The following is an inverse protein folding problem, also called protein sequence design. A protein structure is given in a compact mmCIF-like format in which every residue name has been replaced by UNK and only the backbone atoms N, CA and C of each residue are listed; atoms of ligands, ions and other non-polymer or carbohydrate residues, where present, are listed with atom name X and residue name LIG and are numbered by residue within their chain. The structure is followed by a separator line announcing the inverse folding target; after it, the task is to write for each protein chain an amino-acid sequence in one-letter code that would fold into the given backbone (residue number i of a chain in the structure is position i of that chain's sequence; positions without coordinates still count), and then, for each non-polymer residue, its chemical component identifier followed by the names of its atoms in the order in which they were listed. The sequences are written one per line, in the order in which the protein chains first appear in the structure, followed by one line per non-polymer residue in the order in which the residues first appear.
data_IF_654362569364
#
_entry.id   IF_654362569364
#
_cell.length_a   1.000
_cell.length_b   1.000
_cell.length_c   1.000
_cell.angle_alpha   90.00
_cell.angle_beta   90.00
_cell.angle_gamma   90.00
#
_symmetry.space_group_name_H-M   'P 1'
#
loop_
_entity.id
_entity.type
_entity.pdbx_description
1 polymer ?
#
# COMPACT_ATOMS: atom_id res chain seq x y z
N UNK A 1 -3.05 -1.89 -15.09
CA UNK A 1 -2.30 -0.76 -13.79
C UNK A 1 -2.11 0.14 -14.70
N UNK A 2 -2.39 1.10 -14.32
CA UNK A 2 -1.45 2.44 -15.02
C UNK A 2 -0.64 2.67 -14.16
N UNK A 3 0.65 3.40 -15.45
CA UNK A 3 1.91 3.31 -14.40
C UNK A 3 1.86 4.60 -13.14
N UNK A 4 2.37 4.39 -12.52
CA UNK A 4 2.51 5.53 -11.51
C UNK A 4 3.51 6.94 -12.10
N UNK A 5 2.85 8.37 -11.65
CA UNK A 5 3.39 9.44 -12.40
C UNK A 5 4.67 9.86 -11.67
N UNK A 6 4.97 9.27 -10.37
CA UNK A 6 6.41 9.49 -9.81
C UNK A 6 6.51 8.61 -8.85
N UNK A 7 7.86 8.16 -8.02
CA UNK A 7 7.79 7.67 -7.36
C UNK A 7 8.96 7.59 -5.89
N UNK A 8 8.63 6.96 -5.19
CA UNK A 8 9.31 7.03 -3.94
C UNK A 8 10.61 7.66 -3.82
N UNK A 9 11.43 8.52 -4.08
CA UNK A 9 12.92 8.30 -4.11
C UNK A 9 13.40 9.69 -3.61
N UNK A 10 15.00 9.84 -3.49
CA UNK A 10 15.28 10.51 -2.67
C UNK A 10 15.23 11.92 -3.10
N UNK A 11 14.85 12.89 -2.35
CA UNK A 11 14.33 14.28 -2.75
C UNK A 11 15.81 15.38 -3.18
N UNK A 12 17.04 14.93 -2.62
CA UNK A 12 18.10 15.64 -2.70
C UNK A 12 18.28 14.69 -4.39
N UNK A 13 18.46 13.61 -4.46
CA UNK A 13 18.98 12.93 -5.35
C UNK A 13 18.19 13.86 -6.92
N UNK A 14 16.63 13.58 -6.75
CA UNK A 14 15.92 14.69 -7.39
C UNK A 14 16.11 15.98 -7.69
N UNK A 15 16.63 16.57 -7.01
CA UNK A 15 17.20 18.65 -6.69
C UNK A 15 18.35 17.72 -7.75
N UNK A 16 19.36 17.18 -7.20
CA UNK A 16 20.63 17.16 -8.39
C UNK A 16 20.37 17.06 -9.28
N UNK A 17 19.29 16.26 -9.83
CA UNK A 17 18.94 16.65 -11.51
C UNK A 17 18.27 17.12 -11.73
N UNK A 18 17.31 18.46 -11.05
CA UNK A 18 16.86 19.61 -11.39
C UNK A 18 17.98 20.55 -11.45
N UNK A 19 19.02 20.45 -11.05
CA UNK A 19 20.24 21.40 -11.09
C UNK A 19 21.08 20.85 -11.87
N UNK A 20 21.31 19.66 -12.32
CA UNK A 20 22.41 19.45 -13.14
C UNK A 20 22.65 18.99 -14.60
N UNK A 21 20.93 18.72 -14.78
CA UNK A 21 20.37 18.08 -16.09
C UNK A 21 18.89 18.85 -16.82
N UNK A 22 18.54 19.14 -15.68
CA UNK A 22 17.12 20.26 -15.55
C UNK A 22 16.28 19.05 -16.30
N UNK A 23 14.84 19.71 -16.53
CA UNK A 23 13.41 19.06 -17.44
C UNK A 23 13.91 17.92 -18.61
N UNK A 24 14.50 18.53 -19.33
CA UNK A 24 14.63 17.91 -20.72
C UNK A 24 15.61 16.90 -20.98
N UNK A 25 16.48 16.21 -19.62
CA UNK A 25 17.10 14.93 -18.96
C UNK A 25 17.18 13.99 -20.31
N UNK A 26 17.48 12.96 -20.75
CA UNK A 26 17.66 11.90 -21.04
C UNK A 26 17.77 10.75 -20.10
N UNK A 27 17.35 9.34 -20.15
CA UNK A 27 17.52 8.55 -19.60
C UNK A 27 19.38 8.01 -19.35
N UNK A 28 20.49 8.29 -20.48
CA UNK A 28 21.53 8.55 -20.20
C UNK A 28 22.32 9.78 -19.26
N UNK A 29 21.63 10.62 -18.89
CA UNK A 29 21.90 11.80 -18.16
C UNK A 29 21.44 11.60 -16.85
N UNK A 30 20.39 10.88 -16.40
CA UNK A 30 20.24 10.26 -15.09
C UNK A 30 21.15 9.19 -14.81
N UNK A 31 21.23 8.44 -15.49
CA UNK A 31 22.71 7.19 -15.30
C UNK A 31 23.76 7.65 -15.08
N UNK A 32 24.07 8.50 -15.81
CA UNK A 32 25.80 8.90 -15.74
C UNK A 32 25.80 10.36 -14.03
N UNK A 33 24.72 11.09 -14.09
CA UNK A 33 24.67 11.91 -12.87
C UNK A 33 24.50 11.08 -11.60
N UNK A 34 23.49 10.41 -11.12
CA UNK A 34 23.42 9.67 -10.23
C UNK A 34 24.16 8.50 -10.29
N UNK A 35 24.56 7.98 -11.29
CA UNK A 35 25.86 6.93 -11.32
C UNK A 35 24.87 5.34 -11.07
N UNK A 36 23.66 5.34 -11.55
CA UNK A 36 22.51 4.18 -11.48
C UNK A 36 22.98 3.20 -12.54
N UNK A 37 23.13 2.00 -12.48
CA UNK A 37 23.11 0.98 -13.81
C UNK A 37 21.76 0.22 -13.94
N UNK A 38 20.75 0.29 -13.15
CA UNK A 38 19.46 0.34 -13.12
C UNK A 38 18.86 1.07 -14.69
N UNK A 39 18.11 0.87 -15.81
CA UNK A 39 17.66 1.42 -16.57
C UNK A 39 16.17 1.88 -15.87
N UNK A 40 15.83 0.86 -14.98
CA UNK A 40 14.25 0.80 -14.54
C UNK A 40 14.51 2.09 -13.47
N UNK A 41 15.55 1.59 -12.63
CA UNK A 41 15.32 2.92 -11.54
C UNK A 41 15.90 4.52 -12.21
N UNK A 42 16.74 3.96 -13.04
CA UNK A 42 16.87 5.98 -13.79
C UNK A 42 15.60 5.88 -14.53
N UNK A 43 14.65 5.39 -15.28
CA UNK A 43 12.97 5.87 -15.55
C UNK A 43 12.36 6.52 -14.60
N UNK A 44 12.60 5.83 -13.52
CA UNK A 44 11.52 6.22 -12.29
C UNK A 44 12.41 7.66 -11.64
N UNK A 45 13.75 8.20 -11.81
CA UNK A 45 14.10 9.10 -11.54
C UNK A 45 13.41 10.43 -12.69
N UNK A 46 13.42 9.94 -13.74
CA UNK A 46 13.45 10.50 -15.23
C UNK A 46 11.96 11.06 -15.19
N UNK A 47 11.14 10.43 -14.49
CA UNK A 47 9.56 10.26 -14.49
C UNK A 47 9.65 11.13 -14.16
N UNK A 48 9.42 10.83 -12.33
CA UNK A 48 10.06 11.88 -11.40
C UNK A 48 9.90 13.67 -11.34
N UNK A 49 11.52 13.07 -12.12
CA UNK A 49 11.91 14.71 -11.96
C UNK A 49 11.01 15.28 -13.42
N UNK A 50 10.18 15.08 -14.34
CA UNK A 50 9.59 15.58 -15.14
C UNK A 50 8.35 15.63 -14.44
N UNK A 51 7.81 15.40 -13.93
CA UNK A 51 6.41 15.52 -12.81
C UNK A 51 6.87 17.01 -12.43
N UNK A 52 7.78 16.78 -11.60
CA UNK A 52 8.50 18.17 -10.72
C UNK A 52 8.27 19.10 -11.73
N UNK A 53 9.56 19.73 -12.65
CA UNK A 53 9.82 20.37 -13.40
C UNK A 53 8.48 20.92 -13.97
N UNK A 54 7.25 20.64 -13.89
CA UNK A 54 5.50 20.97 -14.75
C UNK A 54 4.89 21.70 -13.47
N UNK A 55 5.73 21.60 -12.36
CA UNK A 55 5.40 22.40 -11.15
C UNK A 55 6.21 23.41 -10.31
N UNK A 56 7.25 22.93 -10.31
CA UNK A 56 8.28 23.75 -8.97
C UNK A 56 9.13 24.29 -10.14
N UNK A 57 9.30 25.89 -9.94
CA UNK A 57 9.55 26.81 -11.28
C UNK A 57 11.23 27.41 -10.85
N UNK A 58 11.17 27.27 -9.20
CA UNK A 58 12.71 27.61 -8.68
C UNK A 58 13.35 26.54 -8.28
N UNK A 59 14.11 25.82 -8.60
CA UNK A 59 15.56 24.91 -8.50
C UNK A 59 15.46 25.46 -7.35
N UNK A 60 16.26 26.51 -7.53
CA UNK A 60 17.30 27.40 -6.47
C UNK A 60 18.40 26.99 -5.19
N UNK A 61 18.48 26.81 -4.33
CA UNK A 61 18.70 25.85 -3.47
C UNK A 61 17.93 24.78 -2.21
N UNK A 62 18.28 23.82 -2.15
CA UNK A 62 17.40 22.25 -2.01
C UNK A 62 16.66 22.61 -1.10
N UNK A 63 16.72 23.96 -0.33
CA UNK A 63 15.39 24.39 0.75
C UNK A 63 14.51 25.38 0.16
N UNK A 64 14.63 26.10 -1.12
CA UNK A 64 13.58 26.71 -1.80
C UNK A 64 13.02 25.24 -2.95
N UNK A 65 13.47 24.68 -3.22
CA UNK A 65 12.61 23.91 -4.39
C UNK A 65 12.13 22.55 -3.35
N UNK A 66 12.27 22.32 -1.96
CA UNK A 66 11.72 22.03 -1.25
C UNK A 66 10.52 22.27 -0.78
N UNK A 67 10.75 23.50 -0.52
CA UNK A 67 9.14 24.92 0.13
C UNK A 67 8.45 25.05 -0.98
N UNK A 68 8.75 24.88 -2.13
CA UNK A 68 7.76 24.49 -3.80
C UNK A 68 7.26 23.49 -3.63
N UNK A 69 8.04 22.64 -4.18
CA UNK A 69 7.16 21.16 -3.81
C UNK A 69 6.26 21.11 -2.53
N UNK A 70 6.75 21.05 -1.38
CA UNK A 70 5.59 21.19 -0.37
C UNK A 70 4.33 21.66 -1.01
N UNK A 71 4.19 23.06 -1.14
CA UNK A 71 3.24 24.11 -1.83
C UNK A 71 1.99 23.44 -2.83
N UNK A 72 3.27 22.53 -3.66
CA UNK A 72 2.15 22.00 -5.06
C UNK A 72 1.54 21.05 -4.34
N UNK A 73 2.73 20.21 -3.44
CA UNK A 73 1.81 18.82 -3.01
C UNK A 73 0.82 19.21 -2.14
N UNK A 74 0.70 19.94 -0.99
CA UNK A 74 -0.53 20.56 -0.26
C UNK A 74 -1.96 21.20 -0.99
N UNK A 75 -1.41 21.76 -2.34
CA UNK A 75 -2.60 22.07 -3.25
C UNK A 75 -3.26 21.39 -4.28
N UNK A 76 -1.76 20.52 -4.60
CA UNK A 76 -2.70 19.55 -5.51
C UNK A 76 -3.19 18.36 -5.29
N UNK A 77 -3.01 17.54 -4.24
CA UNK A 77 -3.50 16.64 -3.27
C UNK A 77 -4.09 16.81 -2.00
N UNK A 78 -4.36 18.32 -1.82
CA UNK A 78 -4.93 18.53 -0.89
C UNK A 78 -5.20 18.18 0.64
N UNK A 79 -3.68 17.97 0.65
CA UNK A 79 -3.01 16.99 1.72
C UNK A 79 -3.40 17.42 3.23
N UNK A 80 -3.60 18.36 3.61
CA UNK A 80 -4.23 19.11 4.71
C UNK A 80 -5.96 18.07 5.34
N UNK A 81 -6.44 18.34 4.05
CA UNK A 81 -7.90 17.21 4.14
C UNK A 81 -7.89 15.81 4.14
N UNK A 82 -6.78 15.53 3.56
CA UNK A 82 -6.47 13.74 3.53
C UNK A 82 -6.21 13.71 5.13
N UNK A 83 -5.40 14.52 5.65
CA UNK A 83 -4.41 14.12 6.89
C UNK A 83 -5.38 14.32 8.46
N UNK A 84 -6.09 15.63 7.88
CA UNK A 84 -7.52 16.13 9.05
C UNK A 84 -7.87 14.52 9.26
N UNK A 85 -8.88 13.83 8.16
CA UNK A 85 -9.50 13.14 8.00
C UNK A 85 -9.00 11.41 8.46
N UNK A 86 -7.86 11.68 7.83
CA UNK A 86 -7.50 10.02 8.88
C UNK A 86 -6.67 10.43 10.16
N UNK A 87 -6.66 11.82 10.71
CA UNK A 87 -6.22 12.14 12.16
C UNK A 87 -7.75 11.98 12.95
N UNK A 88 -8.94 12.16 12.30
CA UNK A 88 -10.12 12.02 12.66
C UNK A 88 -10.88 10.97 13.03
N UNK A 89 -10.36 10.15 12.00
CA UNK A 89 -10.99 8.48 11.80
C UNK A 89 -9.88 7.83 12.88
N UNK A 90 -8.79 8.33 13.28
CA UNK A 90 -7.50 7.55 14.46
C UNK A 90 -6.63 6.10 13.12
N UNK A 91 -7.11 6.56 11.88
CA UNK A 91 -6.42 6.14 10.94
C UNK A 91 -4.79 5.84 11.11
N UNK A 92 -3.81 5.35 11.25
CA UNK A 92 -2.89 5.12 10.71
C UNK A 92 -2.05 5.99 9.21
N UNK A 93 -1.10 6.36 9.22
CA UNK A 93 -0.51 6.88 8.26
C UNK A 93 0.15 5.77 7.35
N UNK A 94 -0.67 5.69 6.08
CA UNK A 94 0.21 4.46 5.59
C UNK A 94 -0.03 4.73 4.09
N UNK A 95 0.58 4.23 3.32
CA UNK A 95 0.97 4.83 1.80
C UNK A 95 -0.88 4.03 1.46
N UNK A 96 -1.31 3.01 2.11
CA UNK A 96 -2.80 2.60 1.58
C UNK A 96 -3.88 3.41 1.64
N UNK A 97 -3.62 3.68 3.25
CA UNK A 97 -4.69 5.09 4.20
C UNK A 97 -4.66 6.46 3.35
N UNK A 98 -3.29 6.74 3.40
CA UNK A 98 -3.48 8.22 2.55
C UNK A 98 -4.17 7.85 0.81
N UNK A 99 -3.92 7.01 0.24
CA UNK A 99 -4.56 7.05 -1.25
C UNK A 99 -6.06 6.90 -0.94
N UNK A 100 -6.73 6.41 0.11
CA UNK A 100 -7.83 6.43 0.47
C UNK A 100 -8.37 7.23 0.80
N UNK A 101 -7.81 8.32 1.71
CA UNK A 101 -7.92 9.64 1.81
C UNK A 101 -7.96 10.47 0.85
N UNK A 102 -7.07 10.47 0.05
CA UNK A 102 -6.90 11.41 -1.38
C UNK A 102 -8.44 10.76 -2.00
N UNK A 103 -8.71 10.03 -2.39
CA UNK A 103 -9.86 8.90 -3.26
C UNK A 103 -10.69 9.66 -2.19
N UNK A 104 -11.14 9.84 -1.30
CA UNK A 104 -12.39 10.91 -0.68
C UNK A 104 -12.47 12.09 -1.32
N UNK A 105 -11.15 12.88 -1.20
CA UNK A 105 -11.22 14.25 -1.79
C UNK A 105 -11.29 14.30 -3.36
N UNK A 106 -11.82 13.40 -4.03
CA UNK A 106 -11.42 12.92 -5.52
C UNK A 106 -9.88 12.43 -6.18
N UNK A 107 -9.27 12.66 -5.80
CA UNK A 107 -7.74 12.27 -6.10
C UNK A 107 -7.58 11.53 -6.27
N UNK A 108 -6.89 10.72 -7.67
CA UNK A 108 -6.53 9.15 -7.98
C UNK A 108 -5.34 9.70 -7.82
N UNK A 109 -4.52 8.62 -6.73
CA UNK A 109 -3.25 7.94 -6.58
C UNK A 109 -3.00 6.64 -6.78
N UNK A 110 -2.32 6.04 -6.82
CA UNK A 110 -1.42 4.75 -6.39
C UNK A 110 -0.72 4.87 -5.55
N UNK A 111 -0.84 3.36 -4.40
CA UNK A 111 0.31 3.50 -3.38
C UNK A 111 1.77 3.97 -3.67
N UNK A 112 1.90 3.95 -4.55
CA UNK A 112 3.40 4.11 -5.03
C UNK A 112 3.66 5.96 -4.85
N UNK A 113 2.63 6.45 -5.34
CA UNK A 113 2.37 7.88 -5.84
C UNK A 113 2.48 8.19 -3.87
N UNK A 114 1.40 7.75 -3.21
CA UNK A 114 1.07 7.86 -1.77
C UNK A 114 2.21 7.42 -0.87
N UNK A 115 2.83 6.82 -1.15
CA UNK A 115 4.71 6.48 -0.87
C UNK A 115 5.42 7.29 -0.71
N UNK A 116 5.48 8.00 -1.89
CA UNK A 116 6.65 9.21 -2.53
C UNK A 116 6.12 10.58 -1.72
N UNK A 117 4.52 10.64 -1.56
CA UNK A 117 4.34 11.60 -0.89
C UNK A 117 4.81 11.95 0.59
N UNK A 118 4.37 10.97 1.49
CA UNK A 118 4.99 10.72 2.34
C UNK A 118 6.29 10.59 2.62
N UNK A 119 7.11 10.27 1.79
CA UNK A 119 8.33 10.02 1.63
C UNK A 119 8.77 11.19 1.91
N UNK A 120 8.58 12.11 0.94
CA UNK A 120 8.95 13.36 0.73
C UNK A 120 8.57 14.70 1.79
N UNK A 121 7.25 14.60 2.23
CA UNK A 121 7.31 15.04 3.15
C UNK A 121 7.62 14.95 4.63
N UNK A 122 8.10 13.61 4.92
CA UNK A 122 9.09 13.04 5.70
C UNK A 122 10.83 13.94 5.82
N UNK A 123 10.75 13.73 4.58
CA UNK A 123 12.41 14.45 3.93
C UNK A 123 12.60 16.04 4.48
N UNK A 124 11.11 16.62 4.13
CA UNK A 124 10.86 17.79 4.35
C UNK A 124 11.14 18.27 5.81
N UNK A 125 10.74 17.23 6.81
CA UNK A 125 9.97 17.36 8.00
C UNK A 125 8.83 18.36 8.42
N UNK A 126 7.90 17.98 7.34
CA UNK A 126 7.05 18.90 7.20
C UNK A 126 5.64 18.11 7.68
N UNK A 127 5.80 16.30 8.14
CA UNK A 127 5.04 15.45 8.68
C UNK A 127 6.04 14.67 9.82
N UNK A 128 5.09 14.94 11.45
CA UNK A 128 5.44 14.50 12.22
C UNK A 128 4.56 13.59 12.85
N UNK A 129 4.48 12.39 12.84
CA UNK A 129 3.82 11.75 13.60
C UNK A 129 4.05 10.70 15.00
N UNK A 130 2.69 11.08 15.49
CA UNK A 130 2.57 11.01 17.50
C UNK A 130 1.76 9.79 17.39
N UNK A 131 2.44 8.40 17.84
CA UNK A 131 2.16 7.34 17.91
C UNK A 131 0.81 7.48 18.87
N UNK A 132 -0.13 6.57 18.74
CA UNK A 132 -1.71 6.42 19.76
C UNK A 132 -1.07 4.55 20.19
N UNK A 133 -1.32 4.57 21.52
CA UNK A 133 -1.65 3.31 21.52
C UNK A 133 -3.18 2.61 21.78
N UNK A 134 -3.19 1.19 21.09
CA UNK A 134 -4.29 0.61 20.51
C UNK A 134 -4.34 -0.46 21.69
N UNK A 135 -5.19 -0.76 22.43
CA UNK A 135 -5.63 -1.56 23.07
C UNK A 135 -6.13 -2.55 22.34
N UNK A 136 -5.52 -4.12 22.17
CA UNK A 136 -6.06 -5.14 21.20
C UNK A 136 -6.11 -6.21 22.27
N UNK A 137 -7.58 -6.97 22.36
CA UNK A 137 -7.72 -7.36 23.61
C UNK A 137 -8.00 -9.43 22.73
N UNK A 138 -8.50 -8.92 21.51
CA UNK A 138 -8.66 -10.84 20.82
C UNK A 138 -7.71 -10.78 20.12
N UNK A 139 -7.37 -11.56 19.53
CA UNK A 139 -7.01 -12.42 18.23
C UNK A 139 -7.49 -11.78 16.88
N UNK A 140 -8.62 -11.47 16.91
CA UNK A 140 -8.91 -10.42 15.78
C UNK A 140 -8.38 -9.16 15.66
N UNK A 141 -8.34 -8.47 16.88
CA UNK A 141 -7.99 -7.31 17.17
C UNK A 141 -6.84 -6.65 16.65
N UNK A 142 -5.89 -7.65 17.40
CA UNK A 142 -4.62 -8.17 17.08
C UNK A 142 -3.82 -8.13 15.82
N UNK A 143 -4.87 -9.08 15.18
CA UNK A 143 -4.38 -9.04 13.53
C UNK A 143 -5.00 -8.05 12.89
N UNK A 144 -6.04 -7.55 12.95
CA UNK A 144 -6.41 -6.36 12.48
C UNK A 144 -5.77 -5.12 12.53
N UNK A 145 -5.35 -4.74 13.46
CA UNK A 145 -4.23 -3.32 14.02
C UNK A 145 -3.15 -3.97 13.17
N UNK A 146 -2.42 -5.36 13.38
CA UNK A 146 -0.87 -5.83 12.32
C UNK A 146 -1.28 -5.24 10.80
N UNK A 147 -1.87 -5.86 10.68
CA UNK A 147 -2.31 -5.17 9.09
C UNK A 147 -2.69 -3.46 9.00
N UNK A 148 -3.48 -3.03 9.93
CA UNK A 148 -3.79 -1.22 9.78
C UNK A 148 -2.29 -0.64 9.96
N UNK A 149 -1.65 -1.37 10.97
CA UNK A 149 -0.13 -0.31 11.14
C UNK A 149 0.41 -0.45 10.01
N UNK A 150 0.73 -1.80 9.07
CA UNK A 150 1.17 -1.81 8.03
C UNK A 150 0.57 -1.42 6.91
N UNK A 151 -0.53 -1.43 6.62
CA UNK A 151 -1.45 -1.06 5.60
C UNK A 151 -1.18 -2.01 4.68
N UNK A 152 -0.85 -3.14 4.86
CA UNK A 152 -0.29 -4.43 4.78
C UNK A 152 0.41 -5.41 4.58
N UNK A 153 0.35 -6.93 4.57
CA UNK A 153 1.17 -7.40 5.15
C UNK A 153 1.45 -9.28 4.30
N UNK A 154 1.84 -10.40 4.23
CA UNK A 154 1.79 -11.34 3.96
C UNK A 154 0.80 -11.95 4.71
N UNK A 155 -0.28 -13.19 4.65
CA UNK A 155 -0.51 -13.98 5.36
C UNK A 155 0.38 -15.07 5.75
N UNK A 156 1.48 -15.11 5.15
CA UNK A 156 2.82 -15.75 6.12
C UNK A 156 2.99 -15.11 7.25
N UNK A 157 3.06 -13.77 7.26
CA UNK A 157 3.47 -12.80 8.33
C UNK A 157 2.86 -13.36 9.05
N UNK A 158 1.29 -13.46 8.84
CA UNK A 158 0.83 -13.41 9.91
C UNK A 158 0.36 -14.47 10.48
N UNK A 159 0.79 -15.91 9.83
CA UNK A 159 1.11 -17.20 10.21
C UNK A 159 2.39 -17.39 11.02
N UNK A 160 3.27 -16.75 11.36
CA UNK A 160 4.32 -16.48 12.18
C UNK A 160 3.86 -15.78 13.16
N UNK A 161 3.28 -14.73 13.29
CA UNK A 161 3.16 -14.16 14.53
C UNK A 161 1.97 -14.93 15.23
N UNK A 162 0.89 -15.48 14.93
CA UNK A 162 -0.25 -15.86 15.38
C UNK A 162 -0.79 -17.28 15.26
N UNK A 163 0.00 -17.83 14.47
CA UNK A 163 -0.04 -19.24 14.13
C UNK A 163 -1.13 -19.92 13.62
N UNK A 164 -1.95 -20.92 13.59
CA UNK A 164 -2.88 -21.52 12.46
C UNK A 164 -3.74 -20.62 11.95
N UNK A 165 -4.60 -20.77 13.34
CA UNK A 165 -5.99 -19.82 13.51
C UNK A 165 -6.19 -18.61 12.93
N UNK A 166 -5.22 -17.93 12.26
CA UNK A 166 -4.93 -16.68 11.67
C UNK A 166 -6.27 -16.95 10.67
N UNK A 167 -5.84 -17.96 9.78
CA UNK A 167 -6.93 -17.85 8.52
C UNK A 167 -8.28 -18.06 9.17
N UNK A 168 -9.06 -18.33 10.15
CA UNK A 168 -10.35 -17.96 10.17
C UNK A 168 -10.73 -16.33 10.50
N UNK A 169 -9.41 -15.71 10.88
CA UNK A 169 -9.55 -14.20 11.78
C UNK A 169 -9.69 -13.57 10.05
N UNK A 170 -8.82 -13.85 9.59
CA UNK A 170 -8.63 -13.06 8.12
C UNK A 170 -9.49 -13.00 7.31
N UNK A 171 -10.05 -14.18 7.05
CA UNK A 171 -11.89 -14.30 6.41
C UNK A 171 -12.48 -13.76 7.28
N UNK A 172 -12.88 -13.59 8.40
CA UNK A 172 -13.68 -13.32 9.00
C UNK A 172 -13.63 -11.85 8.91
N UNK A 173 -12.69 -11.25 9.48
CA UNK A 173 -12.52 -9.51 8.99
C UNK A 173 -12.42 -9.24 7.34
N UNK A 174 -12.05 -10.26 6.62
CA UNK A 174 -12.27 -9.99 4.85
C UNK A 174 -13.95 -9.69 4.59
N UNK A 175 -14.42 -10.85 5.10
CA UNK A 175 -16.10 -11.05 5.35
C UNK A 175 -16.86 -10.02 5.88
N UNK A 176 -16.37 -9.38 6.82
CA UNK A 176 -17.02 -8.45 7.66
C UNK A 176 -16.63 -6.46 6.84
N UNK A 177 -15.31 -7.04 6.32
CA UNK A 177 -15.02 -6.02 4.58
C UNK A 177 -13.80 -4.87 5.68
N UNK A 178 -13.66 -5.60 6.32
CA UNK A 178 -12.12 -4.58 7.17
C UNK A 178 -11.28 -5.13 6.51
N UNK A 179 -10.44 -6.21 5.84
CA UNK A 179 -9.18 -6.59 4.95
C UNK A 179 -9.65 -7.00 3.54
N UNK A 180 -9.15 -6.32 2.43
CA UNK A 180 -8.70 -6.95 1.57
C UNK A 180 -7.70 -7.75 1.35
N UNK A 181 -8.36 -9.02 0.79
CA UNK A 181 -7.43 -10.63 -0.03
C UNK A 181 -7.49 -10.84 -1.70
N UNK A 182 -6.96 -10.24 -2.50
CA UNK A 182 -7.23 -9.97 -3.39
C UNK A 182 -7.36 -11.45 -3.94
N UNK A 183 -7.01 -12.42 -3.35
CA UNK A 183 -6.89 -14.04 -3.64
C UNK A 183 -8.24 -14.85 -3.74
N UNK A 184 -9.00 -14.12 -2.63
CA UNK A 184 -10.26 -14.39 -2.14
C UNK A 184 -11.06 -14.40 -3.23
N UNK A 185 -11.27 -12.90 -3.83
CA UNK A 185 -12.43 -12.28 -4.34
C UNK A 185 -12.73 -13.13 -6.06
N UNK A 186 -11.89 -13.89 -6.50
CA UNK A 186 -12.34 -14.73 -7.76
C UNK A 186 -13.66 -15.59 -6.76
N UNK A 187 -13.65 -16.36 -5.76
CA UNK A 187 -14.84 -17.24 -5.09
C UNK A 187 -15.29 -16.50 -3.68
N UNK A 188 -15.17 -15.04 -4.02
CA UNK A 188 -16.10 -14.13 -2.95
C UNK A 188 -17.62 -14.78 -2.88
N UNK A 189 -18.56 -15.11 -3.27
CA UNK A 189 -19.25 -15.41 -3.26
C UNK A 189 -19.95 -17.11 -2.14
N UNK A 190 -19.31 -17.85 -2.91
CA UNK A 190 -18.80 -19.47 -2.11
C UNK A 190 -18.41 -19.08 -0.44
N UNK A 191 -17.39 -18.06 -0.32
CA UNK A 191 -16.45 -17.85 0.51
C UNK A 191 -17.32 -17.04 1.87
N UNK A 192 -18.54 -16.18 1.31
CA UNK A 192 -19.02 -15.41 2.33
C UNK A 192 -20.49 -16.51 2.68
N UNK A 193 -20.52 -17.33 2.00
CA UNK A 193 -21.57 -17.99 2.21
C UNK A 193 -21.15 -19.06 3.26
N UNK A 194 -19.94 -19.77 2.86
CA UNK A 194 -19.35 -20.99 3.93
C UNK A 194 -19.54 -21.14 5.25
N UNK A 195 -20.10 -21.60 5.92
CA UNK A 195 -20.16 -22.23 7.35
C UNK A 195 -18.73 -22.66 7.99
N UNK A 196 -18.02 -23.77 7.33
CA UNK A 196 -16.79 -23.85 7.05
C UNK A 196 -15.86 -24.41 6.32
N UNK A 197 -15.18 -23.86 6.57
CA UNK A 197 -14.25 -23.55 5.39
C UNK A 197 -12.78 -24.72 5.10
N UNK A 198 -12.93 -25.54 6.01
CA UNK A 198 -12.35 -27.14 5.83
C UNK A 198 -13.52 -28.03 5.14
N UNK A 199 -14.55 -28.00 4.49
CA UNK A 199 -15.52 -28.89 4.32
C UNK A 199 -16.51 -27.72 3.31
N UNK A 200 -15.60 -27.67 2.02
CA UNK A 200 -15.99 -26.97 1.29
C UNK A 200 -16.92 -28.08 0.01
N UNK A 201 -17.32 -27.17 -0.93
CA UNK A 201 -18.13 -28.77 -2.31
C UNK A 201 -16.66 -29.03 -2.75
N UNK A 202 -17.16 -29.90 -3.31
CA UNK A 202 -15.49 -30.47 -3.93
C UNK A 202 -15.44 -30.03 -5.37
N UNK A 203 -14.18 -30.05 -5.86
CA UNK A 203 -14.16 -29.80 -7.14
C UNK A 203 -13.48 -28.32 -7.73
N UNK A 204 -13.38 -27.46 -6.63
CA UNK A 204 -13.17 -25.96 -6.27
C UNK A 204 -11.70 -25.91 -7.18
N UNK A 205 -11.38 -24.78 -8.22
CA UNK A 205 -10.30 -25.03 -8.95
C UNK A 205 -10.08 -23.85 -7.71
N UNK A 206 -8.62 -23.92 -8.07
CA UNK A 206 -7.53 -22.70 -7.47
C UNK A 206 -6.72 -23.06 -6.91
N UNK A 207 -5.65 -21.96 -6.44
CA UNK A 207 -4.19 -22.01 -5.47
C UNK A 207 -4.66 -21.78 -4.65
N UNK A 208 -5.65 -21.51 -4.07
CA UNK A 208 -6.51 -21.33 -2.37
C UNK A 208 -7.26 -22.80 -1.93
N UNK A 209 -7.41 -23.50 -2.84
CA UNK A 209 -8.28 -24.91 -2.52
C UNK A 209 -7.24 -25.98 -2.49
N UNK A 210 -6.90 -27.00 -1.30
CA UNK A 210 -6.73 -28.41 -1.57
C UNK A 210 -8.16 -29.13 -1.50
N UNK A 211 -7.74 -30.40 -2.43
CA UNK A 211 -9.10 -31.44 -2.23
C UNK A 211 -8.64 -32.84 -0.92
N UNK A 212 -9.57 -33.16 -0.47
CA UNK A 212 -9.31 -34.19 0.75
C UNK A 212 -10.55 -35.24 0.58
N UNK A 213 -10.28 -36.65 0.74
CA UNK A 213 -11.25 -37.03 1.24
C UNK A 213 -11.01 -37.63 2.29
N UNK A 214 -12.40 -37.63 2.89
CA UNK A 214 -13.22 -37.99 4.07
C UNK A 214 -13.04 -39.33 4.23
N UNK A 215 -12.23 -40.09 5.42
CA UNK A 215 -12.12 -41.58 5.54
C UNK A 215 -13.40 -42.05 6.36
N UNK A 216 -14.30 -41.32 7.05
CA UNK A 216 -15.23 -42.42 7.23
C UNK A 216 -16.41 -41.80 6.47
N UNK A 217 -16.53 -40.94 5.76
CA UNK A 217 -17.58 -41.01 5.15
C UNK A 217 -17.77 -41.52 3.95
N UNK A 218 -16.77 -41.39 3.51
CA UNK A 218 -16.20 -41.26 1.68
C UNK A 218 -15.82 -40.18 0.53
N UNK A 219 -16.32 -38.97 1.36
CA UNK A 219 -17.00 -37.99 0.17
C UNK A 219 -15.40 -37.08 0.10
N UNK A 220 -15.95 -36.50 -1.03
CA UNK A 220 -14.64 -35.35 -1.36
C UNK A 220 -14.75 -34.04 -0.78
N UNK A 221 -14.19 -33.60 -0.23
CA UNK A 221 -14.22 -32.05 0.46
C UNK A 221 -13.43 -31.46 -0.40
N UNK A 222 -13.11 -30.05 -0.44
CA UNK A 222 -12.09 -28.78 -0.36
C UNK A 222 -12.33 -28.25 0.79
N UNK A 223 -10.78 -27.64 1.59
CA UNK A 223 -10.86 -27.07 2.10
C UNK A 223 -10.22 -25.47 1.65
N UNK A 224 -10.00 -24.18 2.15
CA UNK A 224 -9.53 -23.04 2.02
C UNK A 224 -8.40 -23.45 2.87
N UNK A 225 -7.14 -23.10 1.66
CA UNK A 225 -5.74 -22.55 2.14
C UNK A 225 -5.41 -20.96 1.89
N UNK A 226 -5.26 -20.51 2.24
CA UNK A 226 -4.56 -19.08 2.00
C UNK A 226 -2.90 -19.41 1.67
N UNK A 227 -2.13 -18.96 0.54
CA UNK A 227 -1.11 -19.25 0.38
C UNK A 227 -0.10 -17.77 1.07
N UNK A 228 0.71 -18.48 1.44
CA UNK A 228 2.02 -17.49 2.28
C UNK A 228 2.65 -16.13 1.42
N UNK A 229 2.33 -16.13 0.38
CA UNK A 229 2.59 -15.21 -0.20
C UNK A 229 1.42 -14.14 -0.70
N UNK A 230 0.15 -14.70 -0.29
CA UNK A 230 -1.19 -13.98 -0.43
C UNK A 230 -0.91 -12.65 0.51
N UNK A 231 -1.66 -11.49 -0.17
CA UNK A 231 -1.54 -10.33 0.61
C UNK A 231 -2.36 -9.59 0.92
N UNK A 232 -2.73 -9.33 2.24
CA UNK A 232 -3.39 -9.12 3.23
C UNK A 232 -3.32 -7.76 3.52
N UNK A 233 -4.36 -6.68 3.14
CA UNK A 233 -4.28 -5.14 3.25
C UNK A 233 -5.07 -5.12 3.31
N UNK A 234 -5.31 -3.83 4.52
CA UNK A 234 -6.04 -2.57 5.44
C UNK A 234 -7.39 -2.49 4.00
N UNK A 235 -8.84 -2.58 4.65
CA UNK A 235 -9.35 -1.29 4.22
C UNK A 235 -10.08 -0.71 4.77
N UNK A 236 -9.83 0.74 4.13
CA UNK A 236 -10.46 1.62 5.05
C UNK A 236 -12.23 2.27 4.60
N UNK A 237 -12.64 2.20 5.39
CA UNK A 237 -14.18 2.96 5.03
C UNK A 237 -14.19 4.30 5.89
N UNK A 238 -13.86 5.37 5.33
CA UNK A 238 -13.38 6.27 4.87
C UNK A 238 -14.81 7.43 4.80
#
# INVERSE_FOLDING_TARGET
MTESRFYPLPLNKIYKLAVEVGPEAKLEDVMSTLRIRSKRTAQQYLRTLKWMAERVENVGTLDEFSRELLTVLLEEFKLEEALNLLMKEKIPLTPSSMASALKEAGIEVSKTEARAIISWLKHMDALKERRVPVLTVTLEDRVLEEVRQRGSVTYGTLVKSYGDGVRDVVVQLWRKGYLSVPVLEEHRDLLMEAENLDKLPSGLKGRIFATWQDRISGETYSELVIPSRARIEARWSL
#
